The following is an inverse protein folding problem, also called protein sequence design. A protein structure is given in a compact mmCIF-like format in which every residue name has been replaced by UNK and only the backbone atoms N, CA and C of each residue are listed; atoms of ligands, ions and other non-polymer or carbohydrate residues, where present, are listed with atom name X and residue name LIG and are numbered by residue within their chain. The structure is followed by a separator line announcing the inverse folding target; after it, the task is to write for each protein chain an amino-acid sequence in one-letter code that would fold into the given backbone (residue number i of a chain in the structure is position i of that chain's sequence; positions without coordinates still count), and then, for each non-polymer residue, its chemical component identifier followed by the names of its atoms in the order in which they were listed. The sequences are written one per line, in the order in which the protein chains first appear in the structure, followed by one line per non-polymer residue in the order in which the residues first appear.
data_IF_567361275315
#
_entry.id   IF_567361275315
#
_cell.length_a   1.000
_cell.length_b   1.000
_cell.length_c   1.000
_cell.angle_alpha   90.00
_cell.angle_beta   90.00
_cell.angle_gamma   90.00
#
_symmetry.space_group_name_H-M   'P 1'
#
loop_
_entity.id
_entity.type
_entity.pdbx_description
1 polymer ?
#
# COMPACT_ATOMS: atom_id res chain seq x y z
N UNK A 1 13.02 -11.74 26.51
CA UNK A 1 12.38 -13.12 26.19
C UNK A 1 10.83 -12.82 25.16
N UNK A 2 10.25 -12.00 25.62
CA UNK A 2 8.64 -11.18 25.00
C UNK A 2 9.31 -10.87 23.34
N UNK A 3 10.25 -10.44 23.14
CA UNK A 3 10.75 -9.96 21.59
C UNK A 3 10.63 -11.23 20.68
N UNK A 4 11.46 -12.10 21.18
CA UNK A 4 12.14 -13.47 20.60
C UNK A 4 11.12 -14.29 20.67
N UNK A 5 9.92 -14.21 21.24
CA UNK A 5 8.37 -14.79 21.19
C UNK A 5 7.58 -14.81 20.43
N UNK A 6 7.52 -12.88 20.07
CA UNK A 6 6.70 -12.28 18.94
C UNK A 6 7.18 -12.07 17.34
N UNK A 7 8.68 -12.52 17.66
CA UNK A 7 8.96 -12.70 15.97
C UNK A 7 9.01 -14.29 15.57
N UNK A 8 9.00 -15.15 16.48
CA UNK A 8 8.57 -16.69 16.23
C UNK A 8 6.86 -16.68 15.87
N UNK A 9 5.99 -16.45 16.18
CA UNK A 9 4.87 -15.92 16.06
C UNK A 9 4.94 -15.55 14.32
N UNK A 10 5.36 -14.46 14.29
CA UNK A 10 5.25 -13.89 13.12
C UNK A 10 5.66 -15.23 12.00
N UNK A 11 6.99 -15.70 12.40
CA UNK A 11 7.61 -16.27 11.61
C UNK A 11 6.42 -17.40 10.49
N UNK A 12 5.92 -17.79 11.85
CA UNK A 12 5.00 -19.28 11.63
C UNK A 12 3.58 -18.79 10.90
N UNK A 13 3.30 -17.67 11.50
CA UNK A 13 2.38 -17.35 10.95
C UNK A 13 2.51 -16.56 9.16
N UNK A 14 3.36 -16.37 8.85
CA UNK A 14 3.77 -16.22 7.74
C UNK A 14 4.17 -17.51 6.89
N UNK A 15 4.38 -17.82 7.41
CA UNK A 15 4.47 -19.41 6.78
C UNK A 15 3.31 -20.32 6.13
N UNK A 16 2.13 -20.30 7.08
CA UNK A 16 1.43 -20.81 7.21
C UNK A 16 -0.31 -19.77 6.25
N UNK A 17 0.46 -18.77 5.80
CA UNK A 17 0.15 -17.72 4.88
C UNK A 17 0.47 -18.14 3.44
N UNK A 18 1.71 -18.59 3.37
CA UNK A 18 2.25 -18.81 2.03
C UNK A 18 1.48 -20.22 1.50
N UNK A 19 1.64 -21.18 2.83
CA UNK A 19 0.83 -22.26 2.37
C UNK A 19 -0.76 -22.24 2.20
N UNK A 20 -1.75 -21.51 2.31
CA UNK A 20 -2.87 -21.45 2.18
C UNK A 20 -2.83 -20.72 0.63
N UNK A 21 -2.22 -19.49 0.47
CA UNK A 21 -2.19 -19.04 -0.95
C UNK A 21 -1.17 -19.64 -1.77
N UNK A 22 -0.97 -20.82 -1.45
CA UNK A 22 -0.51 -22.14 -2.60
C UNK A 22 -1.31 -22.98 -3.13
N UNK A 23 -2.36 -23.49 -1.30
CA UNK A 23 -3.44 -24.24 -1.63
C UNK A 23 -4.57 -23.47 -2.68
N UNK A 24 -4.90 -21.93 -2.56
CA UNK A 24 -6.02 -21.66 -3.59
C UNK A 24 -5.52 -21.11 -4.95
N UNK A 25 -4.46 -21.67 -4.99
CA UNK A 25 -3.21 -21.38 -6.73
C UNK A 25 -3.11 -19.78 -6.59
N UNK A 26 -3.30 -18.91 -6.14
CA UNK A 26 -2.93 -18.09 -5.80
C UNK A 26 -1.39 -17.10 -5.53
N UNK A 27 -0.46 -16.32 -6.86
CA UNK A 27 1.06 -16.38 -6.57
C UNK A 27 0.96 -15.31 -5.93
N UNK A 28 2.12 -15.49 -5.30
CA UNK A 28 3.02 -14.18 -4.15
C UNK A 28 4.24 -14.02 -4.34
N UNK A 29 4.63 -12.93 -4.10
CA UNK A 29 6.40 -12.54 -4.35
C UNK A 29 6.70 -12.05 -3.10
N UNK A 30 7.83 -12.07 -2.51
CA UNK A 30 8.48 -11.48 -1.78
C UNK A 30 8.90 -9.76 -2.18
N UNK A 31 8.57 -9.06 -1.85
CA UNK A 31 9.01 -7.87 -1.57
C UNK A 31 10.63 -7.69 -0.96
N UNK A 32 11.47 -7.43 -1.68
CA UNK A 32 12.87 -6.38 -1.06
C UNK A 32 12.69 -5.94 0.36
N UNK A 33 11.66 -5.13 0.50
CA UNK A 33 11.67 -3.99 1.57
C UNK A 33 10.17 -3.95 2.03
N UNK A 34 9.77 -3.14 1.57
CA UNK A 34 7.57 -2.68 1.54
C UNK A 34 7.11 -3.29 0.91
N UNK A 35 6.09 -3.90 1.03
CA UNK A 35 5.20 -4.61 0.04
C UNK A 35 4.37 -3.34 -0.88
N UNK A 36 3.99 -2.61 0.27
CA UNK A 36 3.36 -1.11 -0.79
C UNK A 36 4.15 -0.76 -1.98
N UNK A 37 5.87 -0.63 -1.54
CA UNK A 37 6.65 0.32 -2.61
C UNK A 37 6.16 -1.05 -3.96
N UNK A 38 6.62 -2.11 -3.56
CA UNK A 38 6.74 -2.92 -3.72
C UNK A 38 5.22 -3.46 -5.74
N UNK A 39 3.91 -3.31 -4.55
CA UNK A 39 3.14 -2.91 -5.06
C UNK A 39 2.85 -1.89 -6.25
N UNK A 40 3.13 -0.64 -5.84
CA UNK A 40 3.00 0.29 -6.36
C UNK A 40 4.23 0.00 -7.68
N UNK A 41 5.07 -0.01 -7.14
CA UNK A 41 5.73 -0.67 -8.64
C UNK A 41 5.32 -1.35 -9.63
N UNK A 42 4.54 -2.62 -9.30
CA UNK A 42 4.41 -3.78 -10.06
C UNK A 42 2.84 -2.95 -10.93
N UNK A 43 2.28 -1.46 -10.22
CA UNK A 43 0.92 -1.15 -11.01
C UNK A 43 1.77 -0.09 -11.66
N UNK A 44 2.87 0.41 -11.58
CA UNK A 44 3.60 1.51 -12.65
C UNK A 44 3.97 1.06 -13.60
N UNK A 45 4.45 -0.35 -13.14
CA UNK A 45 5.38 -0.93 -14.30
C UNK A 45 4.34 -1.74 -15.39
N UNK A 46 2.89 -1.24 -15.30
CA UNK A 46 2.03 -2.17 -15.76
C UNK A 46 1.77 -3.70 -15.22
N UNK A 47 2.35 -4.30 -15.02
CA UNK A 47 2.65 -6.02 -14.17
C UNK A 47 1.17 -5.89 -13.61
N UNK A 48 0.60 -5.23 -12.90
CA UNK A 48 -1.10 -5.20 -12.39
C UNK A 48 -1.80 -4.13 -12.79
N UNK A 49 -3.16 -4.27 -12.81
CA UNK A 49 -4.08 -2.65 -13.11
C UNK A 49 -4.26 -1.73 -11.84
N UNK A 50 -3.81 -2.29 -10.54
CA UNK A 50 -3.70 -1.27 -9.18
C UNK A 50 -4.01 -2.12 -8.03
N UNK A 51 -3.54 -1.53 -7.41
CA UNK A 51 -3.21 -2.28 -5.78
C UNK A 51 -4.50 -1.97 -5.11
N UNK A 52 -4.42 -2.92 -4.35
CA UNK A 52 -5.76 -3.25 -3.63
C UNK A 52 -5.10 -2.83 -1.70
N UNK A 53 -5.66 -1.64 -0.85
CA UNK A 53 -4.59 -1.09 0.36
C UNK A 53 -5.95 -0.12 0.66
N UNK A 54 -5.69 -0.31 1.95
CA UNK A 54 -6.41 0.92 3.01
C UNK A 54 -5.04 1.87 3.61
N UNK A 55 -4.07 1.75 3.28
CA UNK A 55 -3.37 2.66 3.13
C UNK A 55 -2.54 3.74 2.42
N UNK A 56 -2.80 4.94 2.66
CA UNK A 56 -2.30 5.70 1.83
C UNK A 56 -1.21 6.23 1.71
N UNK A 57 -0.10 5.28 1.99
CA UNK A 57 1.19 6.01 1.52
C UNK A 57 1.57 5.34 0.45
N UNK A 58 0.77 4.19 0.15
CA UNK A 58 0.89 3.77 -1.79
C UNK A 58 1.11 5.25 -2.50
N UNK A 59 0.42 6.06 -2.19
CA UNK A 59 0.54 7.30 -3.17
C UNK A 59 1.70 7.73 -2.79
N UNK A 60 2.55 7.69 -2.09
CA UNK A 60 3.84 8.33 -2.02
C UNK A 60 4.87 7.28 -2.91
N UNK A 61 4.65 6.38 -2.75
CA UNK A 61 5.38 5.05 -3.79
C UNK A 61 5.04 5.59 -5.48
N UNK A 62 4.01 6.47 -5.49
CA UNK A 62 2.88 6.89 -6.84
C UNK A 62 2.41 5.72 -7.63
N UNK A 63 1.85 4.97 -6.70
CA UNK A 63 0.47 4.16 -7.13
C UNK A 63 -0.46 5.05 -7.77
N UNK A 64 -1.07 4.57 -8.98
CA UNK A 64 -2.27 5.44 -9.36
C UNK A 64 -3.35 5.00 -9.75
N UNK A 65 -3.69 3.40 -9.63
CA UNK A 65 -4.73 3.21 -9.33
C UNK A 65 -4.49 2.43 -7.83
N UNK A 66 -6.14 2.92 -7.10
CA UNK A 66 -6.18 1.80 -5.99
C UNK A 66 -7.32 2.22 -5.33
N UNK A 67 -7.65 0.89 -5.18
CA UNK A 67 -9.10 0.36 -4.13
C UNK A 67 -8.96 0.05 -2.75
N UNK A 68 -9.84 0.76 -2.02
CA UNK A 68 -9.82 0.84 -0.90
C UNK A 68 -11.14 -0.19 -0.28
N UNK A 69 -11.01 -0.39 0.88
CA UNK A 69 -12.06 -0.81 1.73
C UNK A 69 -12.91 -2.46 0.80
N UNK A 70 -12.48 -3.20 -0.47
CA UNK A 70 -12.48 -3.83 -0.80
C UNK A 70 -13.28 -5.58 -0.08
N UNK A 71 -12.88 -5.36 1.17
CA UNK A 71 -13.02 -6.73 2.30
C UNK A 71 -13.52 -5.82 3.18
N UNK A 72 -13.83 -4.70 3.33
CA UNK A 72 -15.22 -4.24 4.38
C UNK A 72 -16.47 -3.80 3.86
N UNK A 73 -17.16 -5.04 4.16
CA UNK A 73 -18.82 -5.35 3.82
C UNK A 73 -19.52 -4.48 4.32
N UNK A 74 -19.34 -3.23 5.27
CA UNK A 74 -20.13 -2.10 5.45
C UNK A 74 -20.07 -1.12 4.90
N UNK A 75 -18.46 -1.05 3.71
CA UNK A 75 -18.38 0.11 3.33
C UNK A 75 -18.62 0.02 1.84
N UNK A 76 -18.87 0.77 1.02
CA UNK A 76 -18.43 1.00 -0.75
C UNK A 76 -17.33 1.05 -0.87
N UNK A 77 -16.81 -0.05 -2.23
CA UNK A 77 -15.41 0.11 -2.55
C UNK A 77 -15.33 1.56 -3.00
N UNK A 78 -13.84 1.99 -2.31
CA UNK A 78 -13.26 3.47 -2.76
C UNK A 78 -12.30 3.57 -3.80
N UNK A 79 -12.43 3.94 -5.00
CA UNK A 79 -11.19 3.91 -6.66
C UNK A 79 -10.82 5.56 -6.80
N UNK A 80 -9.36 5.19 -6.62
CA UNK A 80 -8.94 6.32 -6.61
C UNK A 80 -7.86 6.26 -7.90
N UNK A 81 -7.93 6.74 -8.97
CA UNK A 81 -7.21 6.40 -10.35
C UNK A 81 -5.77 7.35 -10.69
N UNK A 82 -5.65 6.90 -12.03
CA UNK A 82 -4.80 8.07 -12.40
C UNK A 82 -4.91 9.57 -13.04
N UNK A 83 -6.79 9.22 -12.72
CA UNK A 83 -7.66 10.57 -13.48
C UNK A 83 -7.09 11.88 -11.83
N UNK A 84 -7.18 11.06 -10.91
CA UNK A 84 -7.28 11.34 -9.15
C UNK A 84 -6.03 12.54 -9.48
N UNK A 85 -5.04 11.59 -10.07
CA UNK A 85 -3.48 12.38 -9.60
C UNK A 85 -2.97 13.27 -10.75
N UNK A 86 -3.49 13.34 -11.71
CA UNK A 86 -3.76 14.70 -12.71
C UNK A 86 -4.65 15.55 -12.62
N UNK A 87 -5.88 15.18 -12.07
CA UNK A 87 -6.88 15.85 -11.80
C UNK A 87 -6.31 17.25 -10.30
N UNK A 88 -5.16 15.69 -9.06
CA UNK A 88 -4.84 16.37 -8.34
C UNK A 88 -4.19 17.30 -8.19
N UNK A 89 -3.32 17.43 -9.57
CA UNK A 89 -2.17 18.45 -9.93
C UNK A 89 -2.70 19.96 -11.06
N UNK A 90 -3.79 18.94 -11.36
CA UNK A 90 -4.67 20.49 -12.19
C UNK A 90 -5.61 21.07 -11.15
N UNK A 91 -6.53 20.44 -10.29
CA UNK A 91 -7.17 21.03 -9.39
C UNK A 91 -6.66 21.34 -8.40
N UNK A 92 -5.78 20.76 -7.91
CA UNK A 92 -5.35 20.95 -5.90
C UNK A 92 -3.74 21.69 -6.18
N UNK A 93 -3.54 21.23 -7.09
CA UNK A 93 -2.03 21.62 -7.42
C UNK A 93 -1.24 20.35 -6.99
N UNK A 94 -1.44 19.29 -6.68
CA UNK A 94 -0.89 18.15 -5.86
C UNK A 94 -0.14 17.24 -6.90
N UNK A 95 1.33 17.58 -6.98
CA UNK A 95 2.16 16.39 -7.32
C UNK A 95 2.67 15.31 -6.36
N UNK A 96 3.53 14.56 -6.94
CA UNK A 96 3.70 13.58 -5.81
C UNK A 96 4.52 13.71 -4.80
N UNK A 97 5.27 15.09 -5.20
CA UNK A 97 6.52 15.48 -4.25
C UNK A 97 6.01 16.57 -3.30
N UNK A 98 4.69 17.40 -3.82
CA UNK A 98 3.55 17.99 -2.76
C UNK A 98 3.42 16.69 -1.81
N UNK A 99 2.65 15.67 -2.09
CA UNK A 99 1.67 14.65 -1.45
C UNK A 99 3.14 13.97 0.02
N UNK A 100 4.59 13.70 -0.74
CA UNK A 100 5.40 13.85 -0.07
C UNK A 100 5.73 14.30 0.94
N UNK A 101 5.56 16.12 0.62
CA UNK A 101 5.83 17.13 1.56
C UNK A 101 4.93 16.89 2.90
N UNK A 102 3.60 16.59 2.62
CA UNK A 102 2.05 16.67 3.00
C UNK A 102 2.93 15.49 4.19
N UNK A 103 2.59 14.60 3.51
CA UNK A 103 3.23 13.10 4.46
C UNK A 103 4.26 13.90 5.69
N UNK A 104 5.27 14.20 5.12
CA UNK A 104 5.93 14.69 6.33
C UNK A 104 5.80 15.67 7.25
N UNK A 105 4.48 16.28 7.25
CA UNK A 105 4.05 17.47 8.17
C UNK A 105 2.98 16.82 8.95
N UNK A 106 1.97 16.24 7.89
CA UNK A 106 0.72 15.61 8.51
C UNK A 106 1.23 13.89 9.32
N UNK A 107 2.21 13.40 8.97
CA UNK A 107 2.99 11.62 9.73
C UNK A 107 2.26 10.63 8.60
N UNK A 108 3.21 10.07 8.50
CA UNK A 108 3.54 8.61 7.75
C UNK A 108 3.84 7.79 8.29
N UNK A 109 3.79 6.75 7.81
CA UNK A 109 4.87 5.02 8.90
C UNK A 109 6.37 5.44 8.78
N UNK A 110 6.84 6.38 8.16
CA UNK A 110 7.95 7.03 8.18
C UNK A 110 8.42 8.21 8.72
N UNK A 111 7.03 9.15 9.84
CA UNK A 111 7.44 10.46 10.26
C UNK A 111 6.56 10.69 11.08
N UNK A 112 6.43 10.78 12.53
CA UNK A 112 5.15 11.11 12.89
C UNK A 112 4.66 12.97 12.76
N UNK A 113 5.08 13.32 11.75
CA UNK A 113 4.73 14.78 11.31
C UNK A 113 4.97 16.11 12.34
N UNK A 114 4.48 17.06 12.01
CA UNK A 114 4.58 18.31 12.89
C UNK A 114 4.01 18.40 14.41
N UNK A 115 4.00 18.89 15.27
CA UNK A 115 3.43 19.14 16.68
C UNK A 115 3.23 20.77 16.50
#
# INVERSE_FOLDING_TARGET
MLERDAESVKNEMFAECQELLQMFGLPYIIAPTEAKAQCAYMEMTNLVDGVVTDDSDVFLFGARNVYKNIFDDRKYVETYFVKVSVELERELGLDRDKLIRMALLLGSDYTEGVR
#
